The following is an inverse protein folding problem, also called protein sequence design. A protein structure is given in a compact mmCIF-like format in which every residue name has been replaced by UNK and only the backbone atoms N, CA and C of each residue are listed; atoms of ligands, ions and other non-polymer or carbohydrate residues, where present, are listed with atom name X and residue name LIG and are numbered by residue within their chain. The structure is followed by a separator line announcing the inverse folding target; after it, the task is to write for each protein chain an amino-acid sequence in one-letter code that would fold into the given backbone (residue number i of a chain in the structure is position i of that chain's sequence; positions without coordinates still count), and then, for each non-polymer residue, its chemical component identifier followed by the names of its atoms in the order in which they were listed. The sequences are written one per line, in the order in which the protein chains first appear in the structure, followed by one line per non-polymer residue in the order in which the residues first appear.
data_IF_656506817773
#
_entry.id   IF_656506817773
#
_cell.length_a   1.000
_cell.length_b   1.000
_cell.length_c   1.000
_cell.angle_alpha   90.00
_cell.angle_beta   90.00
_cell.angle_gamma   90.00
#
_symmetry.space_group_name_H-M   'P 1'
#
loop_
_entity.id
_entity.type
_entity.pdbx_description
1 polymer ?
#
# COMPACT_ATOMS: atom_id res chain seq x y z
N UNK A 1 5.14 -10.04 14.96
CA UNK A 1 5.41 -10.93 15.47
C UNK A 1 5.47 -11.46 17.31
N UNK A 2 4.94 -10.51 17.64
CA UNK A 2 4.87 -10.31 18.94
C UNK A 2 3.49 -11.40 19.42
N UNK A 3 3.57 -11.91 20.53
CA UNK A 3 2.12 -12.71 21.26
C UNK A 3 1.10 -11.81 21.05
N UNK A 4 0.16 -11.94 20.49
CA UNK A 4 -1.27 -11.38 20.22
C UNK A 4 -1.69 -9.78 19.14
N UNK A 5 -0.10 -10.13 18.49
CA UNK A 5 0.21 -8.65 16.97
C UNK A 5 -0.78 -9.64 16.19
N UNK A 6 -1.66 -8.83 15.06
CA UNK A 6 -2.55 -9.18 14.19
C UNK A 6 -1.95 -9.81 13.64
N UNK A 7 -2.58 -11.04 12.88
CA UNK A 7 -2.57 -11.82 11.72
C UNK A 7 -2.98 -11.92 10.65
N UNK A 8 -2.18 -11.86 9.46
CA UNK A 8 -3.02 -12.07 8.11
C UNK A 8 -3.81 -13.44 8.02
N UNK A 9 -5.02 -13.31 6.94
CA UNK A 9 -5.57 -14.78 7.06
C UNK A 9 -4.71 -15.00 5.44
N UNK A 10 -4.47 -15.86 5.53
CA UNK A 10 -3.87 -16.76 4.23
C UNK A 10 -4.63 -16.43 3.01
N UNK A 11 -5.44 -16.90 3.04
CA UNK A 11 -6.69 -17.08 2.23
C UNK A 11 -6.59 -15.98 1.13
N UNK A 12 -6.06 -14.88 1.50
CA UNK A 12 -5.41 -13.35 0.69
C UNK A 12 -5.15 -13.95 -0.33
N UNK A 13 -4.21 -14.43 -0.10
CA UNK A 13 -3.57 -14.79 -1.32
C UNK A 13 -4.03 -16.25 -2.14
N UNK A 14 -4.82 -16.97 -1.83
CA UNK A 14 -5.40 -17.62 -2.19
C UNK A 14 -6.46 -17.01 -3.50
N UNK A 15 -6.91 -15.78 -3.55
CA UNK A 15 -7.87 -14.99 -4.12
C UNK A 15 -7.06 -14.86 -5.49
N UNK A 16 -6.02 -14.69 -6.24
CA UNK A 16 -5.06 -14.34 -7.12
C UNK A 16 -5.14 -12.71 -7.21
N UNK A 17 -5.77 -12.00 -6.47
CA UNK A 17 -5.92 -10.58 -6.00
C UNK A 17 -4.16 -9.82 -5.82
N UNK A 18 -4.01 -8.88 -6.76
CA UNK A 18 -2.68 -7.89 -6.26
C UNK A 18 -2.85 -7.61 -4.61
N UNK A 19 -1.89 -7.68 -4.17
CA UNK A 19 -1.54 -7.38 -2.73
C UNK A 19 -0.29 -7.02 -2.41
N UNK A 20 -1.05 -5.21 -1.72
CA UNK A 20 0.28 -4.72 -1.41
C UNK A 20 0.40 -4.06 -0.05
N UNK A 21 1.51 -4.98 0.71
CA UNK A 21 1.32 -4.67 2.14
C UNK A 21 2.26 -3.54 2.35
N UNK A 22 1.88 -2.59 3.42
CA UNK A 22 2.47 -1.18 3.55
C UNK A 22 3.23 -1.45 5.20
N UNK A 23 4.38 -0.72 5.23
CA UNK A 23 5.08 -1.06 6.76
C UNK A 23 4.54 -2.57 7.66
N UNK A 24 4.15 -2.43 8.58
CA UNK A 24 3.57 -3.39 9.14
C UNK A 24 2.87 -4.88 8.20
N UNK A 25 2.05 -4.04 7.10
CA UNK A 25 1.74 -4.94 5.88
C UNK A 25 2.73 -5.70 5.24
N UNK A 26 3.80 -5.14 5.33
CA UNK A 26 4.46 -5.78 4.21
C UNK A 26 5.24 -6.92 5.50
N UNK A 27 5.84 -6.56 6.59
CA UNK A 27 6.31 -7.53 7.20
C UNK A 27 5.47 -8.50 7.73
N UNK A 28 4.54 -8.82 7.66
CA UNK A 28 3.39 -9.65 7.87
C UNK A 28 3.17 -10.96 6.22
N UNK A 29 3.21 -9.82 5.06
CA UNK A 29 3.33 -10.60 4.01
C UNK A 29 4.74 -11.42 4.22
N UNK A 30 6.03 -10.86 4.78
CA UNK A 30 7.38 -10.97 4.38
C UNK A 30 7.01 -12.24 5.45
N UNK A 31 6.68 -12.65 6.39
CA UNK A 31 6.60 -13.98 7.60
C UNK A 31 6.07 -14.83 6.83
N UNK A 32 4.47 -14.42 6.53
CA UNK A 32 3.66 -15.50 6.25
C UNK A 32 4.31 -16.16 4.88
N UNK A 33 5.25 -15.91 3.98
CA UNK A 33 5.62 -16.45 3.14
C UNK A 33 7.05 -16.21 2.64
N UNK A 34 7.16 -16.52 4.40
CA UNK A 34 8.63 -17.22 4.12
C UNK A 34 9.97 -16.71 4.27
N UNK A 35 9.50 -15.68 3.93
CA UNK A 35 10.64 -14.53 4.63
C UNK A 35 11.04 -13.87 5.99
N UNK A 36 11.56 -12.73 6.25
CA UNK A 36 12.13 -12.76 7.72
C UNK A 36 12.19 -11.05 8.31
N UNK A 37 11.70 -11.14 9.45
CA UNK A 37 11.45 -9.78 10.28
C UNK A 37 12.46 -9.90 11.30
N UNK A 38 13.05 -8.84 11.73
CA UNK A 38 13.99 -9.02 12.69
C UNK A 38 14.02 -7.26 13.28
N UNK A 39 14.29 -7.20 14.23
CA UNK A 39 15.10 -6.20 15.06
C UNK A 39 16.51 -6.07 15.37
N UNK A 40 17.07 -5.21 14.12
CA UNK A 40 18.44 -4.91 13.83
C UNK A 40 19.41 -4.07 14.85
N UNK A 41 18.21 -3.44 15.72
CA UNK A 41 18.83 -2.58 16.58
C UNK A 41 19.06 -1.34 15.88
N UNK A 42 18.33 -1.04 14.54
CA UNK A 42 18.21 0.35 14.07
C UNK A 42 16.82 0.68 13.52
N UNK A 43 16.10 1.14 14.34
CA UNK A 43 14.83 1.25 13.61
C UNK A 43 15.02 2.50 12.96
N UNK A 44 14.09 2.61 11.91
CA UNK A 44 13.98 3.97 10.63
C UNK A 44 12.59 4.84 11.00
N UNK A 45 13.24 6.41 11.35
CA UNK A 45 12.18 7.03 11.70
C UNK A 45 12.05 8.45 11.13
N UNK A 46 11.33 8.78 10.09
CA UNK A 46 10.94 10.40 9.63
C UNK A 46 11.64 9.82 8.26
N UNK A 47 12.49 11.28 7.48
CA UNK A 47 12.74 11.24 6.21
C UNK A 47 14.13 10.49 6.25
N UNK A 48 14.20 9.10 5.32
CA UNK A 48 14.90 8.24 4.97
C UNK A 48 15.40 8.62 3.10
N UNK A 49 16.81 8.24 3.30
CA UNK A 49 17.46 8.33 1.66
C UNK A 49 17.08 6.53 0.98
N UNK A 50 16.22 6.22 0.11
CA UNK A 50 16.18 4.90 0.26
C UNK A 50 16.50 5.08 -1.58
N UNK A 51 17.56 3.77 -1.91
CA UNK A 51 17.65 3.37 -3.45
C UNK A 51 16.82 2.77 -3.94
N UNK A 52 16.11 2.73 -4.95
CA UNK A 52 15.59 2.07 -5.69
C UNK A 52 16.57 1.22 -6.57
N UNK A 53 16.23 0.16 -6.75
CA UNK A 53 16.66 -1.08 -8.23
C UNK A 53 15.69 -1.29 -8.99
N UNK A 54 14.46 -0.79 -9.18
CA UNK A 54 13.43 -0.89 -10.09
C UNK A 54 12.58 -1.35 -9.54
N UNK A 55 11.49 -2.03 -10.65
CA UNK A 55 10.22 -2.97 -10.06
C UNK A 55 8.85 -2.06 -10.52
N UNK A 56 8.06 -2.92 -10.87
CA UNK A 56 6.62 -2.43 -11.56
C UNK A 56 5.84 -1.52 -10.52
N UNK A 57 6.51 -1.27 -9.59
CA UNK A 57 5.80 -0.29 -9.00
C UNK A 57 6.43 0.96 -8.80
N UNK A 58 7.52 0.89 -9.29
CA UNK A 58 8.78 2.16 -9.13
C UNK A 58 9.33 2.37 -10.67
N UNK A 59 8.08 2.09 -11.64
CA UNK A 59 8.63 2.45 -13.10
C UNK A 59 8.75 4.17 -13.10
N UNK A 60 9.94 4.24 -13.79
CA UNK A 60 10.09 5.58 -13.95
C UNK A 60 10.41 6.43 -13.29
N UNK A 61 10.66 6.16 -11.44
CA UNK A 61 10.80 6.94 -10.64
C UNK A 61 12.38 7.03 -10.67
N UNK A 62 12.80 8.14 -9.69
CA UNK A 62 14.50 8.04 -8.99
C UNK A 62 15.13 7.07 -8.60
N UNK A 63 15.95 6.65 -9.06
CA UNK A 63 17.21 5.35 -8.45
C UNK A 63 16.97 5.91 -6.60
N UNK A 64 17.20 7.01 -6.67
CA UNK A 64 17.60 8.01 -5.44
C UNK A 64 16.24 8.89 -4.59
N UNK A 65 15.70 8.48 -3.61
CA UNK A 65 14.28 8.90 -3.13
C UNK A 65 14.21 8.93 -1.81
N UNK A 66 13.74 10.03 -1.51
CA UNK A 66 13.25 10.47 0.13
C UNK A 66 11.77 9.63 0.23
N UNK A 67 12.11 8.88 1.57
CA UNK A 67 10.62 7.72 2.16
C UNK A 67 10.54 8.47 3.45
N UNK A 68 9.24 8.51 4.15
CA UNK A 68 9.13 8.52 4.99
C UNK A 68 8.99 7.15 5.87
N UNK A 69 9.96 6.74 6.99
CA UNK A 69 9.83 5.57 7.37
C UNK A 69 9.44 5.95 9.04
N UNK A 70 8.52 4.42 9.74
CA UNK A 70 8.32 4.52 10.80
C UNK A 70 7.73 3.01 11.36
N UNK A 71 9.45 2.69 11.49
CA UNK A 71 9.45 1.42 12.24
C UNK A 71 10.66 1.11 12.75
N UNK A 72 10.81 0.07 14.17
CA UNK A 72 11.72 -0.46 14.71
C UNK A 72 11.95 -2.02 14.03
N UNK A 73 10.86 -2.98 14.20
CA UNK A 73 11.45 -4.11 12.88
C UNK A 73 11.84 -3.86 11.51
N UNK A 74 12.06 -4.86 10.81
CA UNK A 74 13.03 -4.74 9.36
C UNK A 74 12.48 -6.16 8.92
N UNK A 75 12.37 -5.88 7.60
CA UNK A 75 12.31 -6.72 6.92
C UNK A 75 13.70 -7.36 6.05
N UNK A 76 13.99 -8.50 7.09
CA UNK A 76 15.40 -8.73 6.80
C UNK A 76 16.14 -9.87 5.91
N UNK A 77 14.85 -10.75 5.41
CA UNK A 77 14.65 -11.67 4.40
C UNK A 77 13.19 -11.05 3.52
N UNK A 78 13.24 -11.56 1.62
CA UNK A 78 12.30 -10.90 1.48
C UNK A 78 11.08 -12.43 1.32
N UNK A 79 9.81 -12.16 0.73
CA UNK A 79 9.36 -13.81 0.78
C UNK A 79 10.44 -14.53 -0.19
N UNK A 80 10.14 -16.00 -0.05
CA UNK A 80 10.81 -16.84 -1.03
C UNK A 80 10.30 -16.37 -2.84
N UNK A 81 11.34 -16.25 -3.29
CA UNK A 81 11.04 -15.86 -4.75
C UNK A 81 11.06 -14.43 -5.22
N UNK A 82 10.40 -13.85 -4.45
CA UNK A 82 10.62 -12.17 -4.39
C UNK A 82 11.62 -11.78 -4.22
N UNK A 83 11.82 -10.52 -5.53
CA UNK A 83 12.63 -9.19 -5.97
C UNK A 83 12.90 -8.37 -4.69
N UNK A 84 13.76 -7.84 -4.19
CA UNK A 84 14.51 -7.11 -3.30
C UNK A 84 14.24 -5.29 -4.54
N UNK A 85 13.22 -4.64 -4.54
CA UNK A 85 13.20 -3.75 -5.55
C UNK A 85 13.90 -2.45 -4.69
N UNK A 86 13.85 -2.32 -3.15
CA UNK A 86 14.29 -0.88 -2.49
C UNK A 86 15.33 -1.48 -1.24
N UNK A 87 15.97 0.01 -0.97
CA UNK A 87 16.90 -0.34 -0.17
C UNK A 87 16.91 0.80 0.75
N UNK A 88 17.35 0.88 2.06
CA UNK A 88 17.82 2.14 2.74
C UNK A 88 19.35 1.60 3.32
N UNK A 89 19.60 2.58 4.06
CA UNK A 89 21.02 2.15 5.20
C UNK A 89 21.10 1.61 6.08
N UNK A 90 19.22 1.36 6.78
CA UNK A 90 19.13 0.52 7.65
C UNK A 90 18.38 -0.96 7.43
N UNK A 91 17.44 -0.84 6.72
CA UNK A 91 16.58 -2.00 5.84
C UNK A 91 17.07 -2.45 4.36
N UNK A 92 17.09 -3.29 4.43
CA UNK A 92 17.83 -4.13 3.56
C UNK A 92 16.59 -4.27 2.64
N UNK A 93 15.70 -4.90 2.93
CA UNK A 93 14.50 -4.80 2.24
C UNK A 93 13.05 -3.39 2.50
N UNK A 94 13.64 -2.50 1.73
CA UNK A 94 12.43 -1.22 1.94
C UNK A 94 11.73 -1.54 1.04
N UNK A 95 11.79 -2.40 -0.22
CA UNK A 95 10.73 -2.85 -1.06
C UNK A 95 10.68 -4.30 -1.48
N UNK A 96 9.85 -4.92 -1.85
CA UNK A 96 9.75 -6.58 -2.40
C UNK A 96 8.43 -6.64 -3.24
N UNK A 97 8.45 -7.10 -4.62
CA UNK A 97 7.86 -7.64 -5.49
C UNK A 97 8.13 -8.89 -5.79
N UNK A 98 7.00 -9.79 -5.57
CA UNK A 98 6.80 -11.19 -6.20
C UNK A 98 5.49 -11.43 -7.42
N UNK A 99 5.80 -11.04 -8.21
CA UNK A 99 4.92 -10.78 -9.78
C UNK A 99 4.60 -12.08 -10.06
N UNK A 100 4.38 -13.30 -9.56
CA UNK A 100 3.96 -14.16 -10.02
C UNK A 100 3.27 -14.69 -9.01
N UNK A 101 3.51 -14.02 -7.52
CA UNK A 101 2.28 -14.44 -6.64
C UNK A 101 1.43 -13.01 -6.85
N UNK A 102 1.85 -12.23 -7.17
CA UNK A 102 0.61 -10.94 -7.05
C UNK A 102 0.96 -10.08 -5.71
N UNK A 103 2.26 -10.45 -5.23
CA UNK A 103 2.47 -9.42 -3.89
C UNK A 103 3.49 -8.73 -3.96
N UNK A 104 3.30 -7.29 -3.10
CA UNK A 104 4.35 -6.90 -3.37
C UNK A 104 4.34 -5.81 -1.79
N UNK A 105 5.19 -5.49 -1.31
CA UNK A 105 5.32 -5.11 -0.05
C UNK A 105 6.25 -3.47 0.00
N UNK A 106 6.02 -2.25 0.88
CA UNK A 106 7.04 -1.55 0.94
C UNK A 106 7.60 -1.07 2.69
N UNK A 107 8.38 -0.73 3.07
CA UNK A 107 8.24 -0.73 4.65
C UNK A 107 8.10 0.95 4.66
N UNK A 108 8.16 1.51 3.92
CA UNK A 108 7.95 2.69 4.08
C UNK A 108 6.29 3.30 4.06
N UNK A 109 5.84 4.87 3.98
CA UNK A 109 4.89 5.04 4.44
C UNK A 109 4.59 5.94 2.53
N UNK A 110 3.96 5.32 1.63
CA UNK A 110 3.67 5.85 0.33
C UNK A 110 1.97 7.13 0.32
N UNK A 111 1.43 6.74 1.45
CA UNK A 111 0.41 7.36 1.27
C UNK A 111 0.51 8.88 2.70
N UNK A 112 1.50 8.99 2.90
CA UNK A 112 2.16 10.56 3.53
C UNK A 112 2.88 11.53 2.31
N UNK A 113 2.69 12.69 2.85
CA UNK A 113 3.30 13.56 2.50
C UNK A 113 4.66 13.91 2.02
N UNK A 114 5.22 13.23 3.28
CA UNK A 114 6.36 13.22 3.38
C UNK A 114 7.24 11.91 2.35
N UNK A 115 6.62 11.63 1.57
CA UNK A 115 7.24 10.44 0.80
C UNK A 115 6.90 10.83 -0.71
N UNK A 116 7.55 11.46 -1.09
CA UNK A 116 7.06 12.32 -2.19
C UNK A 116 6.71 12.09 -3.28
N UNK A 117 7.10 10.93 -3.98
CA UNK A 117 7.35 9.67 -5.44
C UNK A 117 6.03 8.54 -4.52
N UNK A 118 5.38 8.82 -3.28
CA UNK A 118 4.54 7.61 -2.71
C UNK A 118 3.01 7.99 -3.40
N UNK A 119 2.88 8.82 -4.38
CA UNK A 119 1.72 8.97 -5.02
C UNK A 119 1.69 8.11 -6.25
N UNK A 120 2.76 8.33 -7.19
CA UNK A 120 3.53 7.34 -7.99
C UNK A 120 3.35 5.69 -7.98
N UNK A 121 3.87 5.44 -6.86
CA UNK A 121 3.80 4.21 -6.11
C UNK A 121 2.62 3.46 -5.96
N UNK A 122 1.77 4.70 -4.95
CA UNK A 122 0.44 4.01 -5.34
C UNK A 122 -0.44 3.53 -6.83
N UNK A 123 -0.38 4.66 -7.26
CA UNK A 123 -0.72 4.78 -8.92
C UNK A 123 -0.51 3.38 -9.70
N UNK A 124 1.12 3.47 -9.50
CA UNK A 124 1.82 2.49 -10.67
C UNK A 124 1.01 0.51 -9.57
N UNK A 125 1.02 0.67 -8.59
CA UNK A 125 0.84 -0.36 -8.12
C UNK A 125 -0.98 -1.12 -8.20
N UNK A 126 -2.22 0.32 -8.54
CA UNK A 126 -3.32 0.26 -8.45
C UNK A 126 -3.69 -0.15 -10.13
N UNK A 127 -3.01 0.78 -10.81
CA UNK A 127 -3.42 0.81 -12.08
C UNK A 127 -2.71 -0.36 -13.19
N UNK A 128 -0.77 -0.51 -13.08
CA UNK A 128 -0.31 -1.04 -13.54
C UNK A 128 -0.18 -2.29 -12.70
N UNK A 129 -0.28 -2.55 -11.96
CA UNK A 129 -0.01 -4.04 -11.25
C UNK A 129 -1.42 -4.43 -10.98
N UNK A 130 -2.21 -4.06 -10.87
CA UNK A 130 -3.60 -4.36 -10.02
C UNK A 130 -4.93 -4.26 -11.24
N UNK A 131 -4.34 -3.71 -11.99
CA UNK A 131 -5.15 -3.36 -13.56
C UNK A 131 -6.56 -2.75 -12.81
N UNK A 132 -6.57 -1.78 -12.24
CA UNK A 132 -7.51 -1.35 -11.57
C UNK A 132 -8.29 -0.07 -12.35
N UNK A 133 -9.51 -0.20 -13.06
CA UNK A 133 -10.02 0.76 -13.43
C UNK A 133 -10.33 2.40 -12.68
N UNK A 134 -9.75 3.36 -13.37
CA UNK A 134 -9.95 4.65 -12.73
C UNK A 134 -11.62 4.83 -13.28
N UNK A 135 -11.86 4.80 -12.63
CA UNK A 135 -13.45 4.30 -12.95
C UNK A 135 -14.47 5.56 -11.17
N UNK A 136 -14.04 5.09 -10.48
CA UNK A 136 -14.20 6.04 -8.75
C UNK A 136 -13.77 6.91 -9.07
N UNK A 137 -14.61 8.25 -9.86
CA UNK A 137 -14.08 9.53 -9.35
C UNK A 137 -15.89 10.47 -8.82
N UNK A 138 -15.27 11.58 -8.18
CA UNK A 138 -16.14 12.52 -7.59
C UNK A 138 -17.65 12.48 -8.23
N UNK A 139 -17.24 12.77 -9.34
CA UNK A 139 -18.67 13.17 -10.47
C UNK A 139 -19.22 11.58 -10.57
N UNK A 140 -18.39 10.52 -10.91
CA UNK A 140 -18.97 9.05 -11.07
C UNK A 140 -19.82 9.03 -9.49
N UNK A 141 -19.61 9.16 -8.44
CA UNK A 141 -19.39 8.77 -7.24
C UNK A 141 -21.01 9.46 -7.11
N UNK A 142 -21.22 10.97 -7.37
CA UNK A 142 -22.14 11.99 -7.10
C UNK A 142 -22.99 11.66 -8.54
N UNK A 143 -23.39 11.02 -9.35
CA UNK A 143 -24.06 10.85 -10.17
C UNK A 143 -24.53 9.01 -9.52
N UNK A 144 -24.18 7.87 -9.16
CA UNK A 144 -24.30 6.99 -8.89
C UNK A 144 -25.35 7.30 -7.52
N UNK A 145 -24.86 7.79 -6.58
CA UNK A 145 -25.39 8.46 -4.91
C UNK A 145 -26.72 9.14 -5.51
N UNK A 146 -27.12 10.29 -6.73
CA UNK A 146 -28.29 10.54 -6.93
C UNK A 146 -29.04 9.69 -7.43
N UNK A 147 -28.60 8.55 -8.41
CA UNK A 147 -29.46 7.67 -9.04
C UNK A 147 -29.75 6.43 -7.75
N UNK A 148 -28.99 6.06 -6.76
CA UNK A 148 -29.18 5.55 -6.11
C UNK A 148 -30.47 5.99 -5.11
N UNK A 149 -30.51 7.24 -4.73
CA UNK A 149 -31.60 8.33 -3.68
C UNK A 149 -32.67 8.50 -4.56
N UNK A 150 -32.20 9.13 -6.25
CA UNK A 150 -34.08 8.34 -6.97
C UNK A 150 -34.43 7.23 -7.02
N UNK A 151 -33.90 6.29 -7.00
CA UNK A 151 -34.51 4.51 -6.86
C UNK A 151 -35.15 4.21 -5.54
N UNK A 152 -34.17 4.78 -4.63
CA UNK A 152 -35.17 4.68 -2.90
C UNK A 152 -36.14 5.62 -2.94
N UNK A 153 -36.02 6.69 -3.21
CA UNK A 153 -37.51 7.89 -3.28
C UNK A 153 -38.64 7.43 -4.02
N UNK A 154 -38.06 7.46 -5.53
CA UNK A 154 -39.24 6.94 -6.32
C UNK A 154 -39.71 8.25 -6.53
N UNK A 155 -41.55 8.53 -6.11
CA UNK A 155 -42.16 10.23 -6.17
C UNK A 155 -42.31 10.55 -4.31
N UNK A 156 -41.96 9.59 -3.50
CA UNK A 156 -41.93 10.45 -1.95
C UNK A 156 -41.31 11.76 -1.88
N UNK A 157 -41.76 12.09 -0.78
CA UNK A 157 -41.09 13.44 -0.49
C UNK A 157 -39.52 12.96 0.61
N UNK A 158 -38.67 13.86 0.72
CA UNK A 158 -37.75 14.07 1.01
C UNK A 158 -37.68 15.37 1.70
N UNK A 159 -37.45 14.93 3.23
CA UNK A 159 -36.67 15.85 4.14
C UNK A 159 -35.29 16.25 4.55
N UNK A 160 -34.56 17.08 3.73
CA UNK A 160 -32.69 17.45 3.72
C UNK A 160 -33.29 18.28 4.97
N UNK A 161 -31.92 18.03 5.95
CA UNK A 161 -31.37 19.14 7.13
C UNK A 161 -30.08 19.49 6.72
N UNK A 162 -29.82 20.78 6.00
CA UNK A 162 -28.74 21.09 6.30
C UNK A 162 -27.78 22.21 7.12
N UNK A 163 -26.86 21.87 7.53
CA UNK A 163 -26.48 23.09 8.27
C UNK A 163 -25.12 24.42 7.41
N UNK A 164 -25.52 23.87 5.95
CA UNK A 164 -24.80 25.56 5.25
C UNK A 164 -23.48 25.35 5.46
N UNK A 165 -22.75 24.01 6.24
CA UNK A 165 -21.26 24.14 6.61
C UNK A 165 -20.69 23.16 5.29
N UNK A 166 -19.46 22.98 4.99
CA UNK A 166 -18.67 22.01 4.21
C UNK A 166 -18.94 21.23 4.82
N UNK A 167 -19.55 19.81 5.34
CA UNK A 167 -20.08 18.71 5.83
C UNK A 167 -19.17 17.20 4.26
#
# INVERSE_FOLDING_TARGET
YADGAPRMDAAIFEQGIPTLGICYGAQRLALELGGKVEQTGAGEYGKVQMRVAGGAMFAEQPAEQTAWMSHRDTVTAPPAGAAVVATSEHTPVAAFEDKARGVYGVQFHPEVVHTPHGQEVLKSFLYAVAGAAPVWTPAAVSEEQVERIRAQVGSDRVLCALSGGVD
#
